data_IF_440348446762
#
_entry.id   IF_440348446762
#
_cell.length_a   1.000
_cell.length_b   1.000
_cell.length_c   1.000
_cell.angle_alpha   90.00
_cell.angle_beta   90.00
_cell.angle_gamma   90.00
#
_symmetry.space_group_name_H-M   'P 1'
#
loop_
_entity.id
_entity.type
_entity.pdbx_description
1 polymer ?
#
# COMPACT_ATOMS: atom_id res chain seq x y z
N UNK A 1 27.09 8.01 -10.85
CA UNK A 1 26.61 7.27 -10.11
C UNK A 1 25.20 7.63 -9.49
N UNK A 2 25.04 9.64 -9.76
CA UNK A 2 24.08 9.63 -8.67
C UNK A 2 22.42 9.60 -9.51
N UNK A 3 22.43 9.28 -10.18
CA UNK A 3 21.39 9.06 -10.85
C UNK A 3 20.56 8.09 -11.12
N UNK A 4 21.59 6.85 -10.61
CA UNK A 4 20.93 5.85 -10.58
C UNK A 4 20.49 5.35 -8.83
N UNK A 5 20.50 6.29 -7.94
CA UNK A 5 20.21 6.16 -6.47
C UNK A 5 18.82 6.13 -6.23
N UNK A 6 18.23 4.81 -5.63
CA UNK A 6 17.16 4.59 -5.44
C UNK A 6 16.31 5.79 -4.41
N UNK A 7 16.77 6.53 -3.58
CA UNK A 7 16.18 7.70 -3.30
C UNK A 7 15.30 8.62 -3.63
N UNK A 8 15.04 8.67 -5.02
CA UNK A 8 13.94 9.68 -5.70
C UNK A 8 12.97 8.62 -5.56
N UNK A 9 13.01 6.87 -5.57
CA UNK A 9 11.81 6.12 -5.11
C UNK A 9 11.01 6.16 -4.03
N UNK A 10 11.87 6.74 -2.98
CA UNK A 10 11.50 7.30 -1.15
C UNK A 10 10.69 8.13 -1.34
N UNK A 11 9.49 8.00 -0.24
CA UNK A 11 8.86 9.35 0.31
C UNK A 11 9.22 9.42 1.77
N UNK A 12 10.23 9.81 1.98
CA UNK A 12 10.46 9.17 4.11
C UNK A 12 9.81 10.49 4.42
N UNK A 13 8.57 10.31 4.73
CA UNK A 13 7.70 11.40 5.65
C UNK A 13 7.06 10.70 6.84
N UNK A 14 7.42 11.65 7.95
CA UNK A 14 6.69 10.65 9.52
C UNK A 14 5.12 10.97 9.14
N UNK A 15 4.30 9.52 9.56
CA UNK A 15 3.16 10.04 9.27
C UNK A 15 2.41 10.62 10.22
N UNK A 16 1.54 11.46 9.28
CA UNK A 16 0.74 12.86 9.66
C UNK A 16 -0.68 11.36 10.57
N UNK A 17 -1.22 12.64 11.86
CA UNK A 17 -2.39 11.99 11.59
C UNK A 17 -3.72 12.17 10.97
N UNK A 18 -4.04 11.21 10.27
CA UNK A 18 -5.32 10.87 9.45
C UNK A 18 -6.44 10.22 10.10
N UNK A 19 -7.34 10.45 9.08
CA UNK A 19 -8.56 9.36 9.47
C UNK A 19 -8.99 8.24 9.30
N UNK A 20 -8.04 7.80 7.94
CA UNK A 20 -7.77 6.66 8.35
C UNK A 20 -6.65 5.72 7.76
N UNK A 21 -6.25 4.58 8.27
CA UNK A 21 -5.16 3.80 7.48
C UNK A 21 -5.23 2.67 6.35
N UNK A 22 -4.63 2.93 5.13
CA UNK A 22 -5.03 1.91 4.38
C UNK A 22 -3.95 1.60 4.11
N UNK A 23 -4.43 -0.10 3.87
CA UNK A 23 -3.62 -1.37 3.43
C UNK A 23 -3.97 -1.97 2.09
N UNK A 24 -2.93 -2.38 1.58
CA UNK A 24 -3.65 -2.99 0.05
C UNK A 24 -3.04 -4.52 0.17
N UNK A 25 -3.88 -5.04 0.36
CA UNK A 25 -3.68 -6.89 -0.12
C UNK A 25 -3.99 -7.12 -1.09
N UNK A 26 -2.96 -7.94 -1.99
CA UNK A 26 -3.00 -8.50 -3.41
C UNK A 26 -3.27 -10.30 -3.71
N UNK A 27 -4.04 -10.99 -3.67
CA UNK A 27 -4.36 -11.69 -3.09
C UNK A 27 -3.71 -12.56 -1.77
N UNK A 28 -2.66 -12.18 -1.03
CA UNK A 28 -2.17 -12.55 0.06
C UNK A 28 -2.05 -10.68 1.05
N UNK A 29 -1.41 -10.87 2.27
CA UNK A 29 -0.60 -10.00 2.56
C UNK A 29 0.84 -10.67 3.84
N UNK A 30 1.67 -10.05 3.25
CA UNK A 30 2.58 -10.26 4.41
C UNK A 30 2.69 -10.00 6.01
N UNK A 31 2.92 -10.68 6.96
CA UNK A 31 2.83 -10.21 8.50
C UNK A 31 3.35 -9.35 8.87
N UNK A 32 4.55 -8.96 8.64
CA UNK A 32 5.38 -7.52 8.20
C UNK A 32 4.55 -6.31 7.92
N UNK A 33 3.95 -6.29 6.55
CA UNK A 33 3.25 -5.56 6.46
C UNK A 33 1.87 -5.15 7.75
N UNK A 34 1.34 -6.43 7.75
CA UNK A 34 -0.05 -6.34 9.03
C UNK A 34 0.76 -5.76 10.24
N UNK A 35 1.50 -6.00 10.70
CA UNK A 35 2.71 -5.65 11.86
C UNK A 35 2.47 -4.30 11.78
N UNK A 36 3.16 -3.46 10.35
CA UNK A 36 3.06 -2.11 10.44
C UNK A 36 1.90 -1.49 10.72
N UNK A 37 0.80 -1.82 9.92
CA UNK A 37 -0.06 -1.49 10.14
C UNK A 37 -0.96 -1.27 11.34
N UNK A 38 -0.83 -2.38 12.05
CA UNK A 38 -0.99 -2.77 13.40
C UNK A 38 -0.19 -1.38 14.48
N UNK A 39 0.56 -1.40 14.53
CA UNK A 39 1.83 -0.19 14.74
C UNK A 39 1.57 0.97 14.70
N UNK A 40 0.78 1.04 13.01
CA UNK A 40 0.73 2.46 12.91
C UNK A 40 -0.59 2.87 13.59
N UNK A 41 -1.58 2.15 13.39
CA UNK A 41 -2.33 2.60 14.65
C UNK A 41 -2.87 2.87 16.14
N UNK A 42 -1.65 1.45 16.54
CA UNK A 42 -1.80 1.54 17.81
C UNK A 42 -1.05 2.60 18.31
N UNK A 43 -0.51 3.57 17.62
CA UNK A 43 0.48 4.96 17.21
C UNK A 43 -0.57 6.01 17.48
N UNK A 44 -1.89 5.79 17.14
CA UNK A 44 -3.03 6.73 17.21
C UNK A 44 -2.79 8.02 15.61
N UNK A 45 -2.20 7.58 14.55
CA UNK A 45 -1.65 7.73 13.27
C UNK A 45 -3.00 8.15 12.58
N UNK A 46 -4.33 7.04 13.01
CA UNK A 46 -5.60 6.55 11.94
C UNK A 46 -6.57 6.63 13.05
N UNK A 47 -7.76 6.65 13.17
CA UNK A 47 -8.96 6.70 14.00
C UNK A 47 -9.74 5.62 13.50
N UNK A 48 -9.42 4.47 11.72
CA UNK A 48 -9.92 3.72 11.54
C UNK A 48 -8.58 2.97 10.63
N UNK A 49 -8.91 1.60 10.33
CA UNK A 49 -7.63 0.80 9.20
C UNK A 49 -8.84 -0.17 8.19
N UNK A 50 -8.34 0.68 7.29
CA UNK A 50 -9.22 0.08 5.76
C UNK A 50 -8.06 -0.98 5.00
N UNK A 51 -8.54 -1.85 5.02
CA UNK A 51 -7.95 -3.61 4.00
C UNK A 51 -8.90 -2.51 2.56
N UNK A 52 -7.91 -2.66 1.48
CA UNK A 52 -8.66 -3.14 0.29
C UNK A 52 -7.86 -4.34 -0.43
N UNK A 53 -9.18 -5.29 -0.32
CA UNK A 53 -8.43 -6.71 -0.48
C UNK A 53 -8.80 -6.87 -1.87
N UNK A 54 -7.77 -7.51 -3.18
CA UNK A 54 -8.51 -8.32 -4.12
C UNK A 54 -7.65 -9.48 -4.42
N UNK A 55 -8.82 -10.65 -4.05
CA UNK A 55 -8.81 -12.09 -3.51
C UNK A 55 -8.03 -12.71 -4.60
N UNK A 56 -7.40 -13.84 -4.52
CA UNK A 56 -7.14 -14.77 -5.09
C UNK A 56 -8.12 -15.35 -6.46
N UNK A 57 -7.56 -15.67 -7.48
CA UNK A 57 -8.74 -16.45 -8.55
C UNK A 57 -7.77 -18.13 -8.34
N UNK A 58 -8.60 -18.62 -9.03
CA UNK A 58 -8.50 -20.37 -8.85
C UNK A 58 -7.17 -20.65 -9.89
N UNK A 59 -6.78 -19.69 -10.65
CA UNK A 59 -5.55 -19.71 -11.16
C UNK A 59 -4.00 -19.04 -11.14
N UNK A 60 -4.32 -18.50 -9.50
CA UNK A 60 -3.19 -17.91 -8.21
C UNK A 60 -1.70 -18.24 -8.61
N UNK A 61 -0.67 -17.78 -8.98
CA UNK A 61 0.07 -18.12 -9.01
C UNK A 61 0.92 -18.63 -7.61
N UNK A 62 0.17 -18.22 -6.78
CA UNK A 62 0.75 -17.94 -5.06
C UNK A 62 0.11 -19.25 -4.15
N UNK A 63 -0.92 -19.95 -5.35
CA UNK A 63 -1.61 -21.28 -4.83
C UNK A 63 -2.37 -20.94 -3.66
N UNK A 64 -2.84 -19.48 -3.78
CA UNK A 64 -3.82 -19.50 -2.53
C UNK A 64 -5.40 -19.69 -3.24
N UNK A 65 -6.08 -20.21 -2.81
CA UNK A 65 -7.21 -21.04 -3.64
C UNK A 65 -8.53 -20.41 -2.46
N UNK A 66 -8.18 -20.12 -1.26
CA UNK A 66 -9.63 -19.31 -0.33
C UNK A 66 -9.38 -18.00 0.36
N UNK A 67 -10.29 -17.67 0.08
CA UNK A 67 -10.45 -15.93 0.67
C UNK A 67 -9.65 -16.15 2.13
N UNK A 68 -8.89 -15.01 2.21
CA UNK A 68 -8.16 -14.94 3.02
C UNK A 68 -8.77 -13.56 4.19
N UNK A 69 -10.04 -13.00 3.91
CA UNK A 69 -10.32 -12.15 4.81
C UNK A 69 -10.94 -12.18 6.43
N UNK A 70 -11.31 -13.48 6.62
CA UNK A 70 -11.32 -13.43 8.09
C UNK A 70 -9.72 -13.65 8.73
N UNK A 71 -8.97 -14.04 7.76
CA UNK A 71 -7.03 -14.63 8.48
C UNK A 71 -6.49 -13.09 8.69
N UNK A 72 -7.13 -12.24 7.71
CA UNK A 72 -6.31 -10.59 8.11
C UNK A 72 -7.14 -10.32 8.88
N UNK A 73 -8.67 -10.25 9.05
CA UNK A 73 -9.00 -9.58 10.47
C UNK A 73 -8.70 -9.89 11.77
N UNK A 74 -8.86 -11.76 11.80
CA UNK A 74 -7.94 -12.38 13.06
C UNK A 74 -6.38 -11.99 13.04
N UNK A 75 -5.67 -11.81 11.95
CA UNK A 75 -4.10 -11.67 12.53
C UNK A 75 -4.63 -10.07 12.60
N UNK A 76 -4.98 -8.99 12.02
CA UNK A 76 -4.98 -7.38 12.54
C UNK A 76 -5.43 -7.60 14.14
N UNK A 77 -6.41 -8.39 14.53
CA UNK A 77 -6.93 -8.66 15.96
C UNK A 77 -5.86 -8.59 16.70
N UNK A 78 -5.20 -10.09 16.67
CA UNK A 78 -4.50 -10.79 17.08
C UNK A 78 -2.74 -9.79 17.56
N UNK A 79 -2.87 -8.41 16.73
CA UNK A 79 -1.68 -7.26 16.81
C UNK A 79 -2.28 -6.37 17.65
N UNK A 80 -3.58 -6.73 18.36
CA UNK A 80 -4.02 -5.41 19.39
C UNK A 80 -4.50 -4.40 18.15
N UNK A 81 -5.25 -4.35 16.88
CA UNK A 81 -5.84 -3.33 16.60
C UNK A 81 -7.52 -3.89 17.38
N UNK A 82 -8.16 -2.54 17.50
CA UNK A 82 -9.29 -2.90 17.38
C UNK A 82 -10.55 -3.73 16.45
N UNK A 83 -11.08 -4.51 16.71
CA UNK A 83 -11.95 -5.31 15.69
C UNK A 83 -13.02 -4.33 15.06
N UNK A 84 -13.89 -3.02 15.85
CA UNK A 84 -14.59 -2.33 15.35
C UNK A 84 -14.44 -0.95 14.30
N UNK A 85 -12.86 -1.41 14.50
CA UNK A 85 -11.78 -0.31 13.91
C UNK A 85 -11.71 -0.75 12.20
N UNK A 86 -11.23 -2.02 12.13
CA UNK A 86 -11.20 -2.76 10.95
C UNK A 86 -11.97 -2.78 10.16
N UNK A 87 -11.69 -2.24 8.63
CA UNK A 87 -12.81 -2.47 7.51
C UNK A 87 -12.29 -3.02 6.42
N UNK A 88 -12.29 -4.55 6.13
CA UNK A 88 -11.70 -5.01 5.02
C UNK A 88 -12.87 -4.54 3.48
N UNK A 89 -12.55 -3.91 2.78
CA UNK A 89 -13.57 -3.84 1.49
C UNK A 89 -12.46 -5.03 0.51
N UNK A 90 -13.63 -5.94 0.35
CA UNK A 90 -13.60 -7.17 -0.74
C UNK A 90 -14.01 -6.50 -2.31
N UNK A 91 -12.94 -6.10 -2.77
CA UNK A 91 -12.83 -6.10 -4.25
C UNK A 91 -13.03 -7.04 -5.48
N UNK A 92 -12.77 -7.12 -6.74
CA UNK A 92 -12.79 -7.54 -7.97
C UNK A 92 -11.82 -8.74 -7.71
N UNK A 93 -11.72 -9.88 -8.06
CA UNK A 93 -10.55 -10.67 -7.93
C UNK A 93 -9.48 -9.99 -8.20
N UNK A 94 -8.11 -10.95 -7.91
CA UNK A 94 -6.91 -10.18 -8.43
C UNK A 94 -6.26 -10.62 -9.70
N UNK A 95 -6.23 -10.03 -10.83
CA UNK A 95 -5.39 -8.32 -11.04
C UNK A 95 -6.42 -7.24 -11.23
N UNK A 96 -7.64 -7.89 -11.71
CA UNK A 96 -8.66 -6.35 -11.53
C UNK A 96 -9.13 -5.55 -10.63
N UNK A 97 -9.26 -5.82 -9.54
CA UNK A 97 -9.35 -5.62 -8.40
C UNK A 97 -8.38 -4.51 -7.96
N UNK A 98 -6.81 -4.84 -7.72
CA UNK A 98 -5.83 -4.10 -7.58
C UNK A 98 -5.11 -3.49 -8.40
N UNK A 99 -5.94 -3.32 -9.76
CA UNK A 99 -5.68 -2.45 -10.60
C UNK A 99 -6.67 -0.94 -10.45
N UNK A 100 -8.23 -1.39 -9.57
CA UNK A 100 -8.62 -0.25 -9.28
C UNK A 100 -8.48 0.33 -7.91
N UNK A 101 -7.41 -0.10 -6.92
CA UNK A 101 -7.45 0.03 -5.60
C UNK A 101 -7.61 1.57 -5.70
N UNK A 102 -7.01 2.55 -6.43
CA UNK A 102 -7.39 3.85 -6.08
C UNK A 102 -8.53 4.28 -6.43
N UNK A 103 -9.68 3.81 -7.32
CA UNK A 103 -10.70 4.35 -7.83
C UNK A 103 -11.69 3.90 -6.72
N UNK A 104 -11.37 2.42 -6.09
CA UNK A 104 -12.35 2.10 -5.35
C UNK A 104 -12.08 2.80 -3.72
N UNK A 105 -10.62 3.18 -3.24
CA UNK A 105 -10.36 4.08 -2.76
C UNK A 105 -11.38 5.51 -2.10
N UNK A 106 -11.21 5.98 -4.20
CA UNK A 106 -12.12 7.17 -4.09
C UNK A 106 -12.91 7.28 -3.14
N UNK A 107 -14.20 6.57 -4.33
CA UNK A 107 -15.54 6.02 -3.63
C UNK A 107 -15.53 5.91 -2.09
N UNK A 108 -14.73 5.21 -1.25
CA UNK A 108 -15.21 5.11 -0.09
C UNK A 108 -14.87 6.34 1.15
N UNK A 109 -13.63 6.77 0.43
CA UNK A 109 -13.13 8.25 1.36
C UNK A 109 -14.83 8.95 0.86
N UNK A 110 -14.98 9.55 -0.10
CA UNK A 110 -16.33 10.24 -0.66
C UNK A 110 -17.59 9.20 0.84
N UNK A 111 -17.96 8.05 0.46
CA UNK A 111 -19.01 7.50 1.44
C UNK A 111 -18.69 8.15 2.55
N UNK A 112 -16.88 7.94 2.98
CA UNK A 112 -17.47 7.62 4.87
C UNK A 112 -16.69 9.42 4.65
N UNK A 113 -16.97 10.19 4.23
CA UNK A 113 -16.37 11.70 4.57
C UNK A 113 -15.18 12.09 4.97
N UNK A 114 -14.11 11.06 4.53
CA UNK A 114 -12.50 10.95 4.85
C UNK A 114 -12.47 12.51 3.96
N UNK A 115 -10.97 12.66 4.65
CA UNK A 115 -10.12 13.90 3.99
C UNK A 115 -8.90 13.60 4.14
N UNK A 116 -7.92 13.54 4.89
CA UNK A 116 -6.64 12.75 5.35
C UNK A 116 -6.61 11.77 5.35
N UNK A 117 -5.75 10.51 4.34
CA UNK A 117 -5.55 9.00 4.92
C UNK A 117 -4.12 9.31 4.57
N UNK A 118 -3.55 7.96 5.15
CA UNK A 118 -2.35 7.51 4.74
C UNK A 118 -2.43 5.84 4.34
N UNK A 119 -1.76 6.17 3.55
CA UNK A 119 -1.27 4.70 2.51
C UNK A 119 -0.38 3.90 2.96
N UNK A 120 0.01 2.45 3.53
CA UNK A 120 0.96 1.61 3.38
C UNK A 120 1.30 1.82 2.51
N UNK A 121 2.78 1.70 1.51
CA UNK A 121 3.39 0.98 0.36
C UNK A 121 4.76 0.50 1.07
N UNK A 122 5.13 -0.53 0.16
CA UNK A 122 6.31 -0.71 0.14
C UNK A 122 7.61 0.78 -0.49
N UNK A 123 8.95 0.71 0.31
CA UNK A 123 9.48 1.83 0.77
C UNK A 123 9.72 2.33 -0.80
N UNK A 124 10.67 1.08 -2.18
CA UNK A 124 10.60 1.57 -3.17
C UNK A 124 8.96 1.84 -3.66
N UNK A 125 8.47 1.06 -3.61
CA UNK A 125 7.41 2.13 -4.69
C UNK A 125 6.41 3.23 -3.90
N UNK A 126 6.78 3.75 -2.66
CA UNK A 126 6.39 5.00 -2.13
C UNK A 126 6.34 5.93 -2.64
N UNK A 127 7.28 6.71 -4.00
CA UNK A 127 6.81 7.72 -4.52
C UNK A 127 5.97 7.76 -5.36
N UNK A 128 6.11 6.48 -6.00
CA UNK A 128 5.40 6.27 -7.38
C UNK A 128 3.64 6.61 -6.50
N UNK A 129 3.39 5.45 -5.71
CA UNK A 129 2.44 5.41 -4.84
C UNK A 129 1.68 6.86 -4.78
N UNK A 130 2.51 7.52 -4.01
CA UNK A 130 2.37 8.91 -3.48
C UNK A 130 1.69 9.53 -4.91
N UNK A 131 2.30 9.73 -5.63
CA UNK A 131 1.96 10.40 -7.20
C UNK A 131 0.61 9.69 -7.78
N UNK A 132 0.43 8.54 -7.83
CA UNK A 132 -0.66 7.67 -8.46
C UNK A 132 -2.02 8.04 -7.44
N UNK A 133 -1.56 8.03 -6.30
CA UNK A 133 -3.20 8.25 -5.29
C UNK A 133 -3.33 9.87 -5.80
N UNK A 134 -2.22 10.75 -5.46
CA UNK A 134 -2.85 12.08 -5.60
C UNK A 134 -2.99 12.45 -7.00
N UNK A 135 -3.25 11.63 -7.84
CA UNK A 135 -3.15 11.77 -9.42
C UNK A 135 -5.18 12.05 -9.18
N UNK A 136 -5.40 10.66 -8.36
CA UNK A 136 -7.12 10.27 -8.61
C UNK A 136 -7.74 10.46 -7.49
N UNK A 137 -7.06 11.03 -6.34
CA UNK A 137 -7.93 11.04 -4.86
C UNK A 137 -7.46 12.85 -4.83
N UNK A 138 -6.62 13.44 -5.57
CA UNK A 138 -6.22 14.95 -5.08
C UNK A 138 -7.27 15.78 -5.41
N UNK A 139 -8.01 15.60 -6.71
CA UNK A 139 -8.96 16.35 -7.32
C UNK A 139 -10.30 16.17 -6.63
N UNK A 140 -10.58 15.26 -5.96
CA UNK A 140 -11.41 15.36 -4.77
C UNK A 140 -11.45 16.25 -3.30
N UNK A 141 -10.17 16.63 -3.51
CA UNK A 141 -9.98 17.55 -2.35
C UNK A 141 -9.38 16.58 -0.88
N UNK A 142 -8.90 15.47 -1.17
CA UNK A 142 -8.15 14.52 -0.17
C UNK A 142 -6.66 14.78 -0.43
N UNK A 143 -6.70 14.81 1.19
CA UNK A 143 -4.96 14.49 1.14
C UNK A 143 -4.54 13.12 1.45
N UNK A 144 -3.51 13.04 0.85
CA UNK A 144 -3.11 11.32 0.78
C UNK A 144 -1.58 11.75 0.85
N UNK A 145 -1.70 10.48 2.32
CA UNK A 145 0.21 10.77 2.56
C UNK A 145 0.55 9.29 2.51
N UNK A 146 1.59 8.50 1.29
CA UNK A 146 2.29 7.63 1.57
C UNK A 146 3.07 7.64 2.51
N UNK A 147 3.29 5.74 3.53
CA UNK A 147 4.33 6.08 4.36
C UNK A 147 4.81 4.42 4.07
N UNK A 148 6.54 4.78 3.51
CA UNK A 148 7.22 3.28 2.83
C UNK A 148 6.72 2.90 4.60
N UNK A 149 6.95 1.41 4.18
CA UNK A 149 7.18 0.15 5.58
C UNK A 149 8.85 0.12 5.57
N UNK A 150 8.78 -0.33 6.69
CA UNK A 150 10.58 -0.74 7.35
C UNK A 150 10.87 -1.80 6.52
N UNK A 151 11.29 -1.90 5.58
CA UNK A 151 12.21 -3.30 4.32
C UNK A 151 13.45 -3.60 4.88
N UNK A 152 13.71 -4.78 5.13
CA UNK A 152 14.81 -5.54 5.20
C UNK A 152 15.75 -4.75 4.52
N UNK A 153 14.99 -4.39 3.23
CA UNK A 153 15.97 -3.89 1.52
C UNK A 153 16.36 -2.50 2.16
N UNK A 154 17.21 -2.17 2.14
CA UNK A 154 17.42 -0.98 2.38
C UNK A 154 18.12 -0.14 1.60
N UNK A 155 18.83 1.79 1.60
CA UNK A 155 19.52 2.33 0.48
C UNK A 155 20.87 1.79 0.60
N UNK A 156 21.61 1.20 1.92
CA UNK A 156 22.82 0.85 1.67
C UNK A 156 22.80 -0.61 1.45
N UNK A 157 21.78 -1.39 1.64
CA UNK A 157 22.40 -3.24 0.94
C UNK A 157 21.10 -3.43 -0.29
N UNK A 158 20.24 -2.91 -0.50
CA UNK A 158 19.82 -3.13 -1.90
C UNK A 158 20.40 -4.00 -3.17
N UNK A 159 22.07 -3.13 -3.02
CA UNK A 159 22.66 -3.65 -4.34
C UNK A 159 23.30 -5.15 -3.99
N UNK A 160 23.35 -5.47 -2.75
CA UNK A 160 24.04 -6.30 -2.42
C UNK A 160 23.07 -7.80 -2.02
N UNK A 161 22.25 -8.23 -2.62
CA UNK A 161 21.45 -8.89 -2.84
C UNK A 161 20.71 -9.03 -4.42
N UNK A 162 20.34 -10.27 -4.78
CA UNK A 162 19.43 -9.79 -6.05
C UNK A 162 17.83 -9.59 -5.80
N UNK A 163 17.59 -9.94 -5.00
CA UNK A 163 15.86 -9.09 -4.58
C UNK A 163 15.69 -8.13 -4.13
N UNK A 164 17.20 -7.95 -3.75
CA UNK A 164 17.06 -5.83 -3.58
C UNK A 164 17.69 -5.03 -4.58
N UNK A 165 18.23 -5.80 -5.94
CA UNK A 165 18.56 -5.43 -7.23
C UNK A 165 17.23 -5.10 -8.22
N UNK A 166 16.68 -6.86 -8.21
CA UNK A 166 15.37 -6.68 -9.42
C UNK A 166 14.29 -5.48 -8.47
N UNK A 167 13.90 -5.63 -6.94
CA UNK A 167 13.27 -4.35 -6.82
C UNK A 167 13.54 -2.88 -7.03
N UNK A 168 14.65 -2.47 -6.88
CA UNK A 168 14.97 -1.65 -7.44
C UNK A 168 14.82 -0.87 -8.92
N UNK A 169 15.42 -1.90 -9.52
CA UNK A 169 15.61 -2.03 -11.35
C UNK A 169 13.94 -1.90 -11.53
N UNK A 170 12.73 -2.79 -11.12
CA UNK A 170 11.65 -2.73 -11.87
C UNK A 170 10.84 -1.87 -11.33
N UNK A 171 11.20 -0.79 -10.16
CA UNK A 171 10.46 0.53 -9.89
C UNK A 171 11.15 1.69 -10.72
N UNK A 172 12.54 1.65 -10.96
CA UNK A 172 13.51 2.28 -12.10
C UNK A 172 12.25 2.00 -12.94
N UNK A 173 12.14 1.26 -14.01
CA UNK A 173 11.77 0.93 -15.12
C UNK A 173 10.30 1.16 -15.16
N UNK A 174 9.68 1.43 -14.23
CA UNK A 174 8.34 1.48 -13.98
C UNK A 174 8.15 3.06 -13.87
N UNK A 175 8.86 3.58 -13.37
CA UNK A 175 8.94 5.23 -13.22
C UNK A 175 9.84 5.72 -14.49
N UNK A 176 10.78 5.30 -15.29
CA UNK A 176 10.76 5.65 -16.37
C UNK A 176 10.02 5.63 -17.37
N UNK A 177 9.07 4.73 -17.75
CA UNK A 177 8.03 4.14 -18.86
C UNK A 177 7.11 5.56 -18.82
N UNK A 178 6.81 5.85 -17.31
CA UNK A 178 5.50 7.04 -17.52
C UNK A 178 6.46 8.43 -17.76
N UNK A 179 7.54 8.44 -17.64
CA UNK A 179 8.58 9.78 -18.31
C UNK A 179 8.51 9.51 -19.79
N UNK A 180 8.60 8.10 -20.16
CA UNK A 180 8.36 8.26 -21.61
C UNK A 180 7.25 9.00 -22.26
N UNK A 181 7.36 10.26 -23.01
CA UNK A 181 6.26 10.45 -23.61
C UNK A 181 6.09 9.56 -25.24
N UNK A 182 4.83 8.60 -24.63
CA UNK A 182 3.91 7.75 -25.05
C UNK A 182 2.48 7.59 -24.87
N UNK A 183 1.96 8.34 -25.71
CA UNK A 183 0.30 8.83 -25.91
C UNK A 183 -0.64 9.15 -25.21
#
# INVERSE_FOLDING_TARGET
MIFSSPLFLIQDRPFPKSDALILEAKETIPQDVLKNAADGFKKGYAGILIVLYSPATAHSNLGVIQDLTSEIQNSLVSLGVDESKILIYKLEPYPTGAKNFSKSLLKICLDRQLKNILILSKRFESSFNQRLYESVLGPAGLKVHVVPLSDKIGIGNWFLSEEGFEIIFLNLARTFYQILPGK
#
